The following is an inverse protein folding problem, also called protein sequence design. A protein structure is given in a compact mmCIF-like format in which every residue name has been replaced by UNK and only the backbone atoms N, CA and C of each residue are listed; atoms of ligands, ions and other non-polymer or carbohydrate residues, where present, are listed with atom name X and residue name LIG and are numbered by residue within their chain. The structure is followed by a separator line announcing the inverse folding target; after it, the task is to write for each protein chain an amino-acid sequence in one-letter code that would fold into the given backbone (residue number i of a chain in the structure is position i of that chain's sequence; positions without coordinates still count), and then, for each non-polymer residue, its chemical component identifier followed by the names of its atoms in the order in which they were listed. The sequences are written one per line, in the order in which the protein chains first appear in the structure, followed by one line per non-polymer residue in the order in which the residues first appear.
data_IF_166976074869
#
_entry.id   IF_166976074869
#
_cell.length_a   1.000
_cell.length_b   1.000
_cell.length_c   1.000
_cell.angle_alpha   90.00
_cell.angle_beta   90.00
_cell.angle_gamma   90.00
#
_symmetry.space_group_name_H-M   'P 1'
#
loop_
_entity.id
_entity.type
_entity.pdbx_description
1 polymer ?
#
# COMPACT_ATOMS: atom_id res chain seq x y z
N UNK A 1 -7.19 -2.49 13.02
CA UNK A 1 -5.72 -2.17 12.93
C UNK A 1 -4.81 -3.01 13.80
N UNK A 2 -5.91 -3.84 14.43
CA UNK A 2 -5.63 -5.45 15.03
C UNK A 2 -4.02 -5.77 14.44
N UNK A 3 -3.96 -6.28 12.99
CA UNK A 3 -3.10 -6.99 12.65
C UNK A 3 -1.33 -6.75 12.74
N UNK A 4 -1.47 -5.32 12.70
CA UNK A 4 0.00 -4.92 12.90
C UNK A 4 0.81 -5.06 14.53
N UNK A 5 -0.60 -4.54 15.09
CA UNK A 5 0.32 -4.05 16.67
C UNK A 5 0.38 -5.92 17.17
N UNK A 6 -0.07 -6.91 16.97
CA UNK A 6 0.08 -8.44 17.63
C UNK A 6 1.69 -8.81 16.50
N UNK A 7 1.29 -8.03 15.59
CA UNK A 7 2.94 -8.72 14.88
C UNK A 7 3.77 -7.79 15.54
N UNK A 8 3.68 -6.88 15.77
CA UNK A 8 4.76 -6.07 16.97
C UNK A 8 5.04 -6.46 17.87
N UNK A 9 4.06 -6.53 19.18
CA UNK A 9 4.49 -7.35 19.71
C UNK A 9 5.09 -8.50 19.91
N UNK A 10 4.35 -9.73 18.77
CA UNK A 10 5.56 -10.61 18.83
C UNK A 10 6.70 -11.08 18.04
N UNK A 11 7.07 -9.75 17.46
CA UNK A 11 8.49 -9.40 16.68
C UNK A 11 8.73 -8.83 18.57
N UNK A 12 8.85 -8.07 19.07
CA UNK A 12 9.42 -7.32 20.14
C UNK A 12 9.60 -8.40 21.01
N UNK A 13 8.83 -9.54 21.42
CA UNK A 13 9.12 -10.30 22.43
C UNK A 13 9.98 -11.94 21.75
N UNK A 14 9.85 -12.22 20.74
CA UNK A 14 10.62 -12.94 20.31
C UNK A 14 11.41 -13.17 19.17
N UNK A 15 11.42 -12.29 18.60
CA UNK A 15 11.71 -12.01 17.31
C UNK A 15 11.07 -12.97 16.29
N UNK A 16 11.47 -12.63 14.63
CA UNK A 16 10.61 -13.27 13.92
C UNK A 16 11.62 -13.31 12.71
N UNK A 17 11.99 -14.54 12.06
CA UNK A 17 12.50 -15.04 11.06
C UNK A 17 11.72 -14.41 10.26
N UNK A 18 12.78 -14.73 9.03
CA UNK A 18 12.11 -13.58 7.74
C UNK A 18 10.69 -15.06 6.88
N UNK A 19 11.25 -16.05 7.94
CA UNK A 19 9.86 -17.02 6.92
C UNK A 19 8.54 -17.00 7.85
N UNK A 20 8.92 -16.43 8.83
CA UNK A 20 7.77 -16.59 9.80
C UNK A 20 6.79 -14.99 9.59
N UNK A 21 7.60 -14.18 9.11
CA UNK A 21 7.13 -13.29 8.43
C UNK A 21 6.44 -13.10 7.48
N UNK A 22 6.74 -13.68 6.15
CA UNK A 22 6.54 -14.07 4.84
C UNK A 22 5.00 -15.02 5.11
N UNK A 23 5.52 -16.29 5.95
CA UNK A 23 4.49 -17.20 6.48
C UNK A 23 3.03 -16.10 7.06
N UNK A 24 2.94 -15.29 7.64
CA UNK A 24 2.14 -14.45 8.35
C UNK A 24 1.45 -13.77 7.43
N UNK A 25 1.87 -12.52 6.23
CA UNK A 25 1.81 -12.04 5.60
C UNK A 25 1.18 -12.62 4.32
N UNK A 26 1.83 -13.85 3.94
CA UNK A 26 0.80 -14.75 2.90
C UNK A 26 -0.56 -15.07 2.97
N UNK A 27 -1.00 -14.92 4.64
CA UNK A 27 -2.45 -15.21 4.79
C UNK A 27 -3.50 -13.80 5.25
N UNK A 28 -2.59 -12.34 4.59
CA UNK A 28 -2.58 -10.93 5.50
C UNK A 28 -4.01 -11.05 3.86
N UNK A 29 -5.09 -10.05 3.83
CA UNK A 29 -5.31 -9.38 2.79
C UNK A 29 -5.78 -8.08 3.11
N UNK A 30 -5.10 -7.00 2.69
CA UNK A 30 -4.63 -5.37 2.77
C UNK A 30 -5.43 -4.90 2.41
N UNK A 31 -6.73 -4.02 3.11
CA UNK A 31 -7.71 -2.81 2.64
C UNK A 31 -7.01 -1.68 2.68
N UNK A 32 -7.41 -0.60 1.56
CA UNK A 32 -6.49 0.75 1.60
C UNK A 32 -7.41 1.77 0.76
N UNK A 33 -7.18 2.76 0.73
CA UNK A 33 -8.31 3.65 0.57
C UNK A 33 -8.10 4.10 -1.30
N UNK A 34 -6.51 4.08 -1.07
CA UNK A 34 -5.66 4.26 -2.46
C UNK A 34 -4.79 3.24 -2.94
N UNK A 35 -4.99 2.75 -4.29
CA UNK A 35 -4.08 2.48 -5.19
C UNK A 35 -2.51 2.43 -4.36
N UNK A 36 -1.76 1.14 -3.84
CA UNK A 36 -0.46 1.12 -3.54
C UNK A 36 0.24 1.62 -4.20
N UNK A 37 1.04 2.74 -3.94
CA UNK A 37 2.42 3.51 -5.00
C UNK A 37 3.27 2.14 -5.69
N UNK A 38 3.61 2.20 -6.13
CA UNK A 38 4.91 1.80 -6.97
C UNK A 38 5.96 1.34 -5.46
N UNK A 39 6.65 2.11 -4.71
CA UNK A 39 7.26 1.66 -3.53
C UNK A 39 6.33 0.83 -2.63
N UNK A 40 4.97 0.77 -2.26
CA UNK A 40 4.05 -0.28 -1.75
C UNK A 40 4.18 -1.42 -2.63
N UNK A 41 3.83 -1.62 -3.94
CA UNK A 41 3.56 -2.36 -4.43
C UNK A 41 4.57 -3.75 -4.53
N UNK A 42 6.07 -3.12 -4.45
CA UNK A 42 6.79 -3.77 -4.08
C UNK A 42 7.32 -4.45 -3.00
N UNK A 43 7.22 -3.37 -1.76
CA UNK A 43 7.35 -4.14 -0.54
C UNK A 43 6.43 -4.99 -0.39
N UNK A 44 4.95 -5.27 -0.62
CA UNK A 44 4.08 -6.12 -0.52
C UNK A 44 4.44 -7.17 -1.52
N UNK A 45 4.87 -7.34 -2.78
CA UNK A 45 5.89 -8.70 -3.90
C UNK A 45 6.70 -9.13 -2.85
N UNK A 46 7.83 -8.67 -2.16
CA UNK A 46 8.77 -8.99 -1.31
C UNK A 46 8.19 -9.31 -0.26
N UNK A 47 7.26 -9.04 0.63
CA UNK A 47 6.80 -9.69 2.06
C UNK A 47 5.85 -11.01 1.77
N UNK A 48 5.58 -11.05 0.37
CA UNK A 48 4.40 -12.19 -0.14
C UNK A 48 3.03 -11.82 0.46
N UNK A 49 2.27 -10.86 0.36
CA UNK A 49 1.24 -10.75 0.87
C UNK A 49 0.41 -11.59 -0.05
N UNK A 50 -0.85 -12.19 0.26
CA UNK A 50 -2.11 -12.78 0.04
C UNK A 50 -2.98 -11.98 -1.50
N UNK A 51 -3.53 -10.66 -1.11
CA UNK A 51 -4.58 -10.14 -2.31
C UNK A 51 -4.43 -8.49 -1.14
N UNK A 52 -4.48 -7.60 -1.97
CA UNK A 52 -4.84 -6.31 -1.93
C UNK A 52 -6.02 -5.90 -2.77
N UNK A 53 -6.60 -5.36 -1.66
CA UNK A 53 -7.88 -4.59 -1.79
C UNK A 53 -7.83 -3.11 -2.33
N UNK A 54 -8.26 -2.16 -2.96
CA UNK A 54 -7.96 -0.80 -2.90
C UNK A 54 -9.35 -0.12 -3.27
N UNK A 55 -10.13 1.38 -2.95
CA UNK A 55 -10.46 2.32 -3.46
C UNK A 55 -10.53 2.82 -4.68
N UNK A 56 -9.86 3.63 -4.67
CA UNK A 56 -9.29 4.58 -5.88
C UNK A 56 -8.05 4.39 -6.47
N UNK A 57 -8.09 4.55 -7.77
CA UNK A 57 -6.49 4.61 -8.27
C UNK A 57 -5.86 5.51 -8.45
N UNK A 58 -4.74 5.13 -8.23
CA UNK A 58 -3.35 6.46 -8.04
C UNK A 58 -2.76 6.68 -9.18
N UNK A 59 -3.33 7.55 -9.77
CA UNK A 59 -3.23 8.04 -11.16
C UNK A 59 -2.06 8.84 -11.31
N UNK A 60 -1.10 9.20 -10.31
CA UNK A 60 0.52 9.82 -10.19
C UNK A 60 1.59 8.57 -9.84
N UNK A 61 1.30 7.42 -9.39
CA UNK A 61 1.87 6.65 -8.56
C UNK A 61 1.55 5.10 -8.06
N UNK A 62 0.72 4.94 -8.88
CA UNK A 62 -0.05 3.82 -8.61
C UNK A 62 1.21 2.29 -9.16
N UNK A 63 1.32 1.37 -8.29
CA UNK A 63 2.18 0.24 -8.64
C UNK A 63 1.46 -1.21 -8.57
N UNK A 64 -0.17 -1.11 -8.80
CA UNK A 64 -1.09 -2.14 -9.04
C UNK A 64 -1.69 -1.94 -10.26
N UNK A 65 -1.34 -1.51 -11.45
CA UNK A 65 -2.20 -1.16 -12.95
C UNK A 65 -1.96 0.29 -12.80
N UNK A 66 -1.95 1.32 -12.06
CA UNK A 66 -2.29 2.70 -12.91
C UNK A 66 -1.16 3.01 -13.50
N UNK A 67 -0.09 3.28 -13.21
CA UNK A 67 1.33 3.20 -13.78
C UNK A 67 1.87 2.21 -13.65
N UNK A 68 2.35 1.46 -13.37
CA UNK A 68 3.17 -0.28 -13.39
C UNK A 68 2.33 -1.11 -12.67
N UNK A 69 2.20 -2.73 -13.17
CA UNK A 69 1.81 -3.70 -12.92
C UNK A 69 2.48 -4.63 -11.30
N UNK A 70 3.28 -4.20 -10.79
CA UNK A 70 4.09 -4.75 -9.83
C UNK A 70 3.72 -6.07 -9.17
N UNK A 71 2.26 -6.04 -9.02
CA UNK A 71 1.29 -7.03 -8.37
C UNK A 71 1.30 -8.53 -9.13
N UNK A 72 1.86 -8.04 -10.71
CA UNK A 72 1.88 -9.49 -11.48
C UNK A 72 2.81 -9.49 -12.06
N UNK A 73 3.75 -10.66 -11.22
CA UNK A 73 5.26 -10.92 -11.48
C UNK A 73 5.15 -11.57 -13.06
N UNK A 74 6.32 -10.66 -13.77
CA UNK A 74 6.86 -11.01 -14.99
C UNK A 74 7.11 -12.57 -14.93
N UNK A 75 7.06 -13.43 -15.50
CA UNK A 75 7.71 -14.79 -15.87
C UNK A 75 8.73 -14.56 -16.69
N UNK A 76 9.98 -14.03 -16.42
CA UNK A 76 11.49 -13.90 -17.03
C UNK A 76 12.02 -14.86 -16.08
N UNK A 77 12.11 -15.86 -16.51
CA UNK A 77 13.36 -16.73 -15.87
C UNK A 77 14.43 -16.15 -16.71
N UNK A 78 15.20 -15.41 -15.97
CA UNK A 78 16.68 -15.39 -15.87
C UNK A 78 17.59 -16.17 -14.96
N UNK A 79 17.97 -17.24 -15.74
CA UNK A 79 19.03 -18.45 -14.80
C UNK A 79 20.38 -17.55 -13.63
N UNK A 80 20.08 -16.68 -13.33
CA UNK A 80 21.41 -16.27 -12.09
C UNK A 80 20.47 -15.68 -11.10
N UNK A 81 21.08 -16.40 -10.40
CA UNK A 81 21.06 -16.57 -8.76
C UNK A 81 20.73 -15.65 -7.93
N UNK A 82 19.89 -16.09 -6.89
CA UNK A 82 19.66 -15.26 -5.34
C UNK A 82 19.50 -13.32 -5.10
N UNK A 83 18.39 -12.87 -6.11
CA UNK A 83 18.05 -11.54 -6.11
C UNK A 83 16.44 -11.45 -5.80
N UNK A 84 15.99 -12.08 -4.60
CA UNK A 84 14.91 -11.83 -4.11
C UNK A 84 13.33 -11.80 -5.58
N UNK A 85 12.97 -12.63 -6.16
CA UNK A 85 12.31 -12.73 -7.15
C UNK A 85 10.69 -12.60 -6.12
N UNK A 86 10.41 -11.12 -6.55
CA UNK A 86 9.44 -10.89 -5.48
C UNK A 86 8.01 -11.90 -5.77
N UNK A 87 6.95 -12.19 -5.09
CA UNK A 87 5.72 -12.47 -4.81
C UNK A 87 4.75 -12.05 -5.77
N UNK A 88 4.11 -12.63 -6.74
CA UNK A 88 2.65 -11.48 -7.72
C UNK A 88 1.58 -12.03 -6.42
N UNK A 89 0.41 -11.10 -6.41
CA UNK A 89 -0.26 -11.23 -4.95
C UNK A 89 -1.72 -10.49 -5.75
N UNK A 90 -2.72 -11.09 -5.62
CA UNK A 90 -4.06 -10.46 -6.23
C UNK A 90 -4.53 -8.89 -5.82
N UNK A 91 -4.87 -8.04 -6.72
CA UNK A 91 -5.18 -6.45 -6.99
C UNK A 91 -6.50 -6.68 -7.21
N UNK A 92 -7.71 -6.27 -6.31
CA UNK A 92 -8.94 -5.54 -6.80
C UNK A 92 -9.24 -4.31 -6.54
N UNK A 93 -9.47 -3.29 -7.11
CA UNK A 93 -9.57 -2.08 -7.22
C UNK A 93 -10.69 -1.52 -7.23
N UNK A 94 -11.55 -0.65 -7.04
CA UNK A 94 -12.86 0.19 -6.90
C UNK A 94 -13.65 0.36 -5.98
N UNK A 95 -12.90 -0.42 -4.98
CA UNK A 95 -14.04 -0.36 -3.43
C UNK A 95 -14.14 0.84 -3.01
N UNK A 96 -15.58 1.24 -3.19
CA UNK A 96 -15.86 2.62 -2.53
C UNK A 96 -14.95 3.57 -3.01
N UNK A 97 -14.77 3.68 -4.07
CA UNK A 97 -13.77 4.29 -4.90
C UNK A 97 -14.14 6.09 -5.05
N UNK A 98 -15.80 6.37 -5.00
CA UNK A 98 -16.12 7.63 -4.46
C UNK A 98 -15.90 8.57 -3.75
N UNK A 99 -15.60 7.17 -2.42
CA UNK A 99 -15.82 8.01 -0.69
C UNK A 99 -14.17 7.98 -0.70
N UNK A 100 -13.39 7.20 -1.34
CA UNK A 100 -11.76 7.28 -1.37
C UNK A 100 -11.02 8.16 -1.80
N UNK A 101 -11.76 8.76 -2.99
CA UNK A 101 -11.63 10.18 -3.87
C UNK A 101 -12.11 11.55 -3.14
N UNK A 102 -13.47 11.26 -2.35
CA UNK A 102 -13.87 12.49 -1.42
C UNK A 102 -13.45 12.87 -0.59
N UNK A 103 -12.59 11.51 0.23
CA UNK A 103 -11.70 11.82 1.69
C UNK A 103 -10.71 12.42 0.85
N UNK A 104 -9.75 12.12 0.20
CA UNK A 104 -8.63 13.19 -0.64
C UNK A 104 -9.16 14.38 -1.55
N UNK A 105 -10.06 14.21 -1.80
CA UNK A 105 -10.60 15.82 -2.30
C UNK A 105 -10.86 16.89 -0.89
N UNK A 106 -11.57 16.72 0.16
CA UNK A 106 -11.53 16.79 1.50
C UNK A 106 -9.96 16.93 2.16
N UNK A 107 -9.51 16.23 2.36
CA UNK A 107 -8.06 16.78 2.79
C UNK A 107 -7.35 17.77 1.88
N UNK A 108 -7.28 17.96 0.20
CA UNK A 108 -6.51 18.65 -0.48
C UNK A 108 -7.49 20.34 -0.09
N UNK A 109 -8.54 20.63 -0.05
CA UNK A 109 -9.05 21.37 0.03
C UNK A 109 -9.37 21.76 1.42
N UNK A 110 -8.68 21.33 2.58
CA UNK A 110 -8.25 22.21 3.66
C UNK A 110 -7.23 23.03 3.45
N UNK A 111 -6.35 22.30 3.15
CA UNK A 111 -4.85 23.26 2.44
C UNK A 111 -3.84 22.83 3.50
N UNK A 112 -2.56 23.23 3.62
CA UNK A 112 -1.50 22.75 4.26
C UNK A 112 -1.18 24.39 5.25
N UNK A 113 -1.91 24.24 6.44
CA UNK A 113 -1.12 25.22 7.31
C UNK A 113 -0.06 25.51 7.79
N UNK A 114 1.14 24.44 6.92
CA UNK A 114 2.76 24.85 7.36
C UNK A 114 3.27 24.98 6.05
N UNK A 115 2.42 25.34 5.08
CA UNK A 115 3.01 25.81 4.12
C UNK A 115 3.66 27.27 3.62
N UNK A 116 4.97 27.27 3.12
CA UNK A 116 5.80 28.66 3.38
C UNK A 116 4.35 29.74 2.33
N UNK A 117 4.70 31.09 2.87
CA UNK A 117 3.80 31.93 2.46
C UNK A 117 4.60 32.64 0.84
N UNK A 118 3.69 33.19 -0.40
CA UNK A 118 2.27 32.84 -0.71
C UNK A 118 1.88 31.35 -0.35
N UNK A 119 0.31 30.87 0.28
CA UNK A 119 0.09 30.05 0.11
C UNK A 119 -1.20 29.82 -0.22
N UNK A 120 -2.25 29.17 -0.57
CA UNK A 120 -3.57 28.68 -0.49
C UNK A 120 -4.06 29.41 0.92
N UNK A 121 -4.90 30.10 1.37
CA UNK A 121 -5.54 30.05 2.61
C UNK A 121 -6.61 28.80 2.93
N UNK A 122 -6.02 28.47 4.30
CA UNK A 122 -6.40 27.00 5.48
C UNK A 122 -7.86 26.94 5.49
N UNK A 123 -8.86 26.17 5.24
CA UNK A 123 -10.11 25.98 5.90
C UNK A 123 -10.05 25.36 6.99
N UNK A 124 -10.74 26.50 8.11
CA UNK A 124 -10.51 25.50 9.00
C UNK A 124 -12.37 24.89 9.52
N UNK A 125 -12.59 24.02 9.51
CA UNK A 125 -13.68 22.72 9.56
C UNK A 125 -13.93 23.56 11.01
N UNK A 126 -15.16 23.65 11.16
CA UNK A 126 -15.98 24.18 12.47
C UNK A 126 -16.28 22.91 12.80
N UNK A 127 -15.11 22.58 14.35
CA UNK A 127 -15.99 20.58 15.22
C UNK A 127 -17.21 20.61 15.46
#
# INVERSE_FOLDING_TARGET
MEAIDILLEQWQKSGLSVSEVAKKFSNCSLYVTCEPCIMCAAALSIVGIKEVFYGCANDKFGGCGSILSLHSSCSQSLDSEEIAQGKSFNCTGGIMASEAISLLRSFYEQGNPNAPKPHRPVVHQSK
#
